data_IF_413107027932
#
_entry.id   IF_413107027932
#
_cell.length_a   1.000
_cell.length_b   1.000
_cell.length_c   1.000
_cell.angle_alpha   90.00
_cell.angle_beta   90.00
_cell.angle_gamma   90.00
#
_symmetry.space_group_name_H-M   'P 1'
#
loop_
_entity.id
_entity.type
_entity.pdbx_description
1 polymer ?
#
# COMPACT_ATOMS: atom_id res chain seq x y z
N UNK A 1 -0.23 11.90 -2.06
CA UNK A 1 0.05 11.57 -0.51
C UNK A 1 0.01 10.39 -0.56
N UNK A 2 0.97 9.53 0.59
CA UNK A 2 0.44 7.65 1.22
C UNK A 2 -0.15 8.31 2.24
N UNK A 3 -1.24 7.93 2.72
CA UNK A 3 -1.71 7.84 4.04
C UNK A 3 -0.80 6.92 4.96
N UNK A 4 -0.99 7.00 6.23
CA UNK A 4 -0.86 6.12 7.14
C UNK A 4 -1.23 5.15 7.29
N UNK A 5 -0.80 3.72 7.47
CA UNK A 5 -1.27 2.43 8.12
C UNK A 5 -1.80 2.72 9.19
N UNK A 6 -3.22 3.00 9.46
CA UNK A 6 -3.42 2.91 11.05
C UNK A 6 -3.27 1.22 11.74
N UNK A 7 -3.00 1.38 13.37
CA UNK A 7 -2.70 0.54 14.34
C UNK A 7 -1.36 -0.19 13.93
N UNK A 8 -0.52 0.31 13.47
CA UNK A 8 0.42 -0.48 12.92
C UNK A 8 1.89 -0.60 14.37
N UNK A 9 1.95 -1.16 14.92
CA UNK A 9 2.90 -0.70 16.41
C UNK A 9 3.79 -1.76 16.75
N UNK A 10 3.27 -3.32 16.46
CA UNK A 10 4.73 -4.25 16.32
C UNK A 10 4.66 -4.04 14.81
N UNK A 11 5.82 -4.08 14.08
CA UNK A 11 6.25 -4.65 13.10
C UNK A 11 6.63 -6.56 13.01
N UNK A 12 5.68 -6.86 11.43
CA UNK A 12 5.84 -8.09 11.32
C UNK A 12 7.61 -8.27 10.56
N UNK A 13 8.75 -9.30 11.26
CA UNK A 13 9.90 -9.06 11.21
C UNK A 13 10.19 -9.75 9.77
N UNK A 14 9.50 -10.59 8.93
CA UNK A 14 9.24 -11.06 7.60
C UNK A 14 8.10 -10.47 7.05
N UNK A 15 7.66 -8.95 7.08
CA UNK A 15 7.02 -7.89 6.04
C UNK A 15 8.13 -7.27 5.34
N UNK A 16 8.21 -7.84 4.26
CA UNK A 16 9.72 -6.93 3.12
C UNK A 16 8.91 -5.71 2.26
N UNK A 17 8.19 -5.23 2.80
CA UNK A 17 7.39 -3.78 2.45
C UNK A 17 7.75 -2.42 3.57
N UNK A 18 7.44 -1.54 2.30
CA UNK A 18 7.48 -0.24 3.17
C UNK A 18 6.86 0.20 3.26
N UNK A 19 6.00 0.21 4.61
CA UNK A 19 4.87 0.69 5.04
C UNK A 19 5.08 2.08 5.87
N UNK A 20 3.92 2.60 5.01
CA UNK A 20 3.90 4.02 5.90
C UNK A 20 3.32 4.18 7.09
N UNK A 21 3.42 4.76 8.23
CA UNK A 21 3.11 4.65 9.11
C UNK A 21 3.21 5.69 10.18
N UNK A 22 2.56 5.72 11.40
CA UNK A 22 2.46 7.29 12.24
C UNK A 22 2.11 8.36 11.54
N UNK A 23 2.65 9.14 10.18
CA UNK A 23 2.20 10.17 9.56
C UNK A 23 2.23 9.94 8.27
N UNK A 24 1.10 10.84 7.23
CA UNK A 24 1.43 10.60 6.12
C UNK A 24 2.43 10.89 4.76
N UNK A 25 2.92 10.24 4.20
CA UNK A 25 3.89 10.62 3.39
C UNK A 25 3.87 11.41 2.21
N UNK A 26 4.50 12.53 1.75
CA UNK A 26 4.37 13.11 0.52
C UNK A 26 5.60 12.71 -0.36
N UNK A 27 5.50 11.90 -1.06
CA UNK A 27 6.07 11.80 -2.35
C UNK A 27 5.24 11.98 -3.96
N UNK A 28 6.40 12.36 -4.72
CA UNK A 28 5.68 12.34 -6.41
C UNK A 28 5.77 10.85 -6.70
N UNK A 29 4.54 10.79 -7.24
CA UNK A 29 3.93 9.58 -7.64
C UNK A 29 4.21 9.32 -9.00
N UNK A 30 4.57 8.64 -9.78
CA UNK A 30 4.61 8.48 -10.87
C UNK A 30 4.04 7.39 -11.41
N UNK A 31 3.45 6.46 -10.37
CA UNK A 31 2.48 5.02 -10.78
C UNK A 31 2.41 4.35 -9.26
N UNK A 32 1.18 4.30 -8.93
CA UNK A 32 0.37 3.25 -7.81
C UNK A 32 -0.10 2.08 -8.21
N UNK A 33 0.14 1.10 -7.82
CA UNK A 33 -0.64 -0.04 -7.80
C UNK A 33 -1.81 -0.44 -6.68
N UNK A 34 -2.85 -0.88 -7.01
CA UNK A 34 -3.86 -1.24 -6.12
C UNK A 34 -4.39 -2.79 -6.22
N UNK A 35 -3.83 -3.67 -5.28
CA UNK A 35 -4.30 -4.75 -5.40
C UNK A 35 -5.44 -4.93 -4.46
N UNK A 36 -6.34 -6.33 -5.18
CA UNK A 36 -7.44 -6.49 -4.21
C UNK A 36 -7.39 -8.25 -4.38
N UNK A 37 -7.66 -9.06 -3.08
CA UNK A 37 -7.78 -10.22 -3.34
C UNK A 37 -9.13 -10.55 -2.45
N UNK A 38 -9.93 -11.35 -3.27
CA UNK A 38 -10.85 -11.70 -2.27
C UNK A 38 -10.95 -13.34 -2.17
N UNK A 39 -12.14 -13.92 -1.44
CA UNK A 39 -12.24 -15.45 -1.45
C UNK A 39 -12.54 -16.26 -2.42
N UNK A 40 -12.19 -17.48 -2.57
CA UNK A 40 -12.25 -17.77 -3.75
C UNK A 40 -11.15 -17.61 -4.88
N UNK A 41 -10.18 -17.28 -4.70
CA UNK A 41 -9.38 -17.04 -5.48
C UNK A 41 -9.24 -15.35 -6.43
N UNK A 42 -10.00 -14.80 -5.88
CA UNK A 42 -10.79 -13.53 -6.51
C UNK A 42 -9.20 -12.45 -7.18
N UNK A 43 -8.92 -12.31 -7.28
CA UNK A 43 -7.32 -11.84 -7.39
C UNK A 43 -7.52 -10.63 -8.67
N UNK A 44 -7.45 -9.26 -8.32
CA UNK A 44 -7.34 -8.36 -9.31
C UNK A 44 -6.37 -7.37 -8.88
N UNK A 45 -5.90 -6.58 -9.70
CA UNK A 45 -4.79 -5.88 -9.91
C UNK A 45 -5.32 -4.18 -11.00
N UNK A 46 -4.88 -2.89 -10.75
CA UNK A 46 -5.00 -2.11 -11.16
C UNK A 46 -4.46 -0.91 -11.66
N UNK A 47 -3.51 -0.22 -11.75
CA UNK A 47 -2.26 0.35 -12.12
C UNK A 47 -2.39 2.05 -12.44
N UNK A 48 -2.79 2.68 -12.17
CA UNK A 48 -2.64 4.23 -12.18
C UNK A 48 -1.59 4.68 -12.44
N UNK A 49 -1.12 5.87 -13.86
CA UNK A 49 -0.40 7.07 -13.87
C UNK A 49 -0.85 7.83 -14.01
N UNK A 50 0.01 9.25 -13.83
CA UNK A 50 -0.49 10.57 -14.53
C UNK A 50 -1.00 10.39 -15.85
N UNK A 51 -1.83 10.92 -15.97
CA UNK A 51 -2.14 11.41 -17.68
C UNK A 51 -0.69 12.32 -18.30
#
# INVERSE_FOLDING_TARGET
VIPPTLHFETPDPEARVDLVTGAPRTVSLKCVLSNSAGFGGCNAAVLFTPA
#
